data_IF_834608760072
#
_entry.id   IF_834608760072
#
_cell.length_a   1.000
_cell.length_b   1.000
_cell.length_c   1.000
_cell.angle_alpha   90.00
_cell.angle_beta   90.00
_cell.angle_gamma   90.00
#
_symmetry.space_group_name_H-M   'P 1'
#
loop_
_entity.id
_entity.type
_entity.pdbx_description
1 polymer ?
#
# COMPACT_ATOMS: atom_id res chain seq x y z
N UNK A 1 -9.26 -1.65 -20.56
CA UNK A 1 -8.62 -0.59 -20.01
C UNK A 1 -9.37 0.53 -19.33
N UNK A 2 -9.39 0.65 -18.17
CA UNK A 2 -9.61 1.87 -17.79
C UNK A 2 -7.98 2.60 -17.82
N UNK A 3 -7.85 3.52 -18.80
CA UNK A 3 -6.82 4.20 -19.07
C UNK A 3 -5.60 4.14 -17.31
N UNK A 4 -4.67 4.16 -17.75
CA UNK A 4 -3.90 5.02 -16.66
C UNK A 4 -4.59 6.30 -16.16
N UNK A 5 -4.23 6.71 -14.64
CA UNK A 5 -5.44 8.16 -14.80
C UNK A 5 -4.34 9.53 -15.64
N UNK A 6 -4.86 8.85 -16.85
CA UNK A 6 -3.53 9.87 -17.56
C UNK A 6 -1.71 10.01 -17.47
N UNK A 7 -0.83 9.89 -18.12
CA UNK A 7 0.17 9.97 -17.99
C UNK A 7 -0.22 11.16 -16.96
N UNK A 8 1.01 10.88 -15.52
CA UNK A 8 1.34 11.86 -14.91
C UNK A 8 2.64 12.91 -16.10
N UNK A 9 2.49 14.06 -15.48
CA UNK A 9 3.18 15.28 -15.62
C UNK A 9 4.67 14.64 -15.77
N UNK A 10 5.49 14.29 -16.89
CA UNK A 10 6.91 14.13 -17.16
C UNK A 10 7.44 12.99 -17.33
N UNK A 11 6.35 11.89 -18.04
CA UNK A 11 6.92 10.43 -18.65
C UNK A 11 6.93 9.77 -17.69
N UNK A 12 5.82 9.47 -17.01
CA UNK A 12 5.40 8.46 -15.56
C UNK A 12 3.75 7.91 -16.26
N UNK A 13 3.71 6.60 -16.05
CA UNK A 13 2.04 6.15 -15.46
C UNK A 13 2.27 6.42 -13.91
N UNK A 14 0.83 6.55 -13.80
CA UNK A 14 0.49 6.12 -11.77
C UNK A 14 -0.37 4.88 -12.11
N UNK A 15 0.38 4.36 -11.56
CA UNK A 15 -0.15 2.72 -11.79
C UNK A 15 -0.80 2.39 -10.23
N UNK A 16 -1.85 1.85 -9.87
CA UNK A 16 -2.49 2.18 -8.27
C UNK A 16 -2.13 0.21 -8.26
N UNK A 17 -2.30 0.15 -6.77
CA UNK A 17 -2.18 -1.03 -6.43
C UNK A 17 -1.29 -1.64 -4.82
N UNK A 18 -1.99 -2.55 -4.41
CA UNK A 18 -1.26 -3.02 -3.35
C UNK A 18 -0.01 -3.81 -3.11
N UNK A 19 1.09 -3.60 -2.04
CA UNK A 19 1.71 -4.45 -1.68
C UNK A 19 1.44 -4.88 0.16
N UNK A 20 1.93 -6.09 -0.14
CA UNK A 20 1.63 -6.89 1.05
C UNK A 20 0.36 -6.98 0.90
N UNK A 21 -0.18 -8.29 0.82
CA UNK A 21 -0.85 -9.03 0.58
C UNK A 21 -0.97 -10.80 0.29
N UNK A 22 -1.55 -11.29 1.10
CA UNK A 22 -1.51 -13.11 1.22
C UNK A 22 -2.76 -13.75 0.79
N UNK A 23 -2.48 -14.73 -0.78
CA UNK A 23 -3.21 -15.33 -1.18
C UNK A 23 -3.78 -16.47 -0.60
N UNK A 24 -4.23 -17.86 -0.90
CA UNK A 24 -4.14 -18.50 -0.82
C UNK A 24 -2.86 -19.78 0.00
N UNK A 25 -2.14 -19.27 -0.46
CA UNK A 25 -0.76 -20.09 -0.39
C UNK A 25 -0.11 -19.51 0.68
N UNK A 26 -1.17 -18.39 1.22
CA UNK A 26 0.05 -18.40 2.98
C UNK A 26 -0.74 -19.52 4.04
N UNK A 27 -0.37 -19.27 4.95
CA UNK A 27 -0.61 -20.60 6.09
C UNK A 27 -1.86 -19.75 6.96
N UNK A 28 -2.59 -18.67 7.30
CA UNK A 28 -3.39 -18.54 7.66
C UNK A 28 -4.71 -17.37 6.99
N UNK A 29 -4.34 -17.50 5.52
CA UNK A 29 -5.68 -17.40 4.33
C UNK A 29 -6.80 -17.61 4.73
N UNK A 30 -7.82 -17.45 4.04
CA UNK A 30 -9.19 -18.56 4.36
C UNK A 30 -9.35 -18.90 5.58
N UNK A 31 -9.37 -18.13 6.47
CA UNK A 31 -9.79 -18.45 7.80
C UNK A 31 -9.26 -19.46 8.41
N UNK A 32 -7.97 -19.89 8.47
CA UNK A 32 -7.20 -19.99 8.66
C UNK A 32 -6.65 -21.56 8.30
N UNK A 33 -7.64 -22.02 6.73
CA UNK A 33 -7.66 -22.94 6.68
C UNK A 33 -7.47 -23.36 4.44
N UNK A 34 -6.40 -22.47 3.90
CA UNK A 34 -6.68 -22.57 2.84
C UNK A 34 -6.40 -23.61 2.07
N UNK A 35 -6.07 -24.95 2.60
CA UNK A 35 -6.30 -26.45 2.18
C UNK A 35 -7.53 -26.95 2.40
N UNK A 36 -8.02 -27.29 2.06
CA UNK A 36 -9.50 -28.32 2.25
C UNK A 36 -8.84 -29.91 2.45
N UNK A 37 -9.59 -30.64 3.27
CA UNK A 37 -9.32 -32.48 3.37
C UNK A 37 -8.85 -32.96 2.53
N UNK A 38 -9.04 -32.67 1.38
CA UNK A 38 -8.52 -33.55 0.23
C UNK A 38 -7.02 -33.16 0.02
N UNK A 39 -6.19 -31.98 0.54
CA UNK A 39 -5.48 -31.42 -0.06
C UNK A 39 -5.09 -30.19 -0.82
N UNK A 40 -6.56 -30.01 -2.03
CA UNK A 40 -6.87 -29.03 -2.80
C UNK A 40 -6.82 -27.61 -1.58
N UNK A 41 -6.44 -26.46 -2.63
CA UNK A 41 -7.02 -25.14 -2.21
C UNK A 41 -8.43 -24.75 -2.23
N UNK A 42 -8.78 -23.80 -1.19
CA UNK A 42 -9.87 -23.38 -0.87
C UNK A 42 -10.51 -22.85 -2.15
N UNK A 43 -11.34 -23.02 -3.45
CA UNK A 43 -11.33 -22.37 -4.44
C UNK A 43 -12.49 -21.27 -4.12
N UNK A 44 -13.07 -21.34 -3.15
CA UNK A 44 -13.58 -20.15 -2.85
C UNK A 44 -12.99 -18.88 -2.50
N UNK A 45 -12.16 -19.38 -1.67
CA UNK A 45 -11.16 -17.85 -1.19
C UNK A 45 -9.86 -18.02 -2.71
N UNK A 46 -9.60 -18.37 -3.14
CA UNK A 46 -9.29 -18.45 -4.41
C UNK A 46 -9.48 -17.16 -5.42
N UNK A 47 -11.03 -17.57 -5.41
CA UNK A 47 -11.53 -16.97 -6.38
C UNK A 47 -11.91 -15.14 -5.55
N UNK A 48 -12.65 -15.76 -4.81
CA UNK A 48 -12.76 -14.39 -3.97
C UNK A 48 -11.95 -13.27 -3.65
N UNK A 49 -10.23 -13.69 -3.86
CA UNK A 49 -8.86 -13.08 -4.27
C UNK A 49 -8.90 -12.45 -5.44
N UNK A 50 -9.24 -13.45 -6.30
CA UNK A 50 -8.80 -12.42 -7.22
C UNK A 50 -9.95 -11.72 -8.10
N UNK A 51 -11.08 -12.03 -7.52
CA UNK A 51 -12.53 -10.93 -7.61
C UNK A 51 -12.08 -9.91 -6.81
N UNK A 52 -11.77 -9.54 -5.57
CA UNK A 52 -11.43 -8.64 -4.94
C UNK A 52 -10.19 -7.42 -5.45
N UNK A 53 -9.15 -8.18 -5.94
CA UNK A 53 -8.42 -7.38 -6.31
C UNK A 53 -8.77 -6.69 -8.43
N UNK A 54 -9.58 -7.34 -8.90
CA UNK A 54 -9.77 -7.04 -9.59
C UNK A 54 -11.15 -5.43 -9.32
N UNK A 55 -12.52 -6.20 -8.84
CA UNK A 55 -13.72 -5.63 -8.21
C UNK A 55 -12.50 -3.82 -7.51
N UNK A 56 -11.81 -4.21 -7.04
CA UNK A 56 -11.11 -2.87 -6.33
C UNK A 56 -10.66 -2.14 -7.13
N UNK A 57 -10.20 -2.31 -8.24
CA UNK A 57 -9.53 -1.82 -9.72
C UNK A 57 -7.64 -1.55 -9.34
N UNK A 58 -7.37 -2.10 -8.60
CA UNK A 58 -5.85 -2.21 -8.78
C UNK A 58 -5.26 -2.97 -10.39
N UNK A 59 -4.19 -2.07 -10.83
CA UNK A 59 -3.19 -2.30 -11.46
C UNK A 59 -2.39 -3.58 -11.61
N UNK A 60 -1.96 -3.72 -10.50
CA UNK A 60 -0.86 -4.44 -9.13
C UNK A 60 -1.07 -4.97 -8.32
N UNK A 61 -0.22 -5.84 -7.87
CA UNK A 61 -0.36 -6.89 -6.53
C UNK A 61 0.80 -7.42 -6.57
N UNK A 62 1.68 -6.94 -5.30
CA UNK A 62 2.67 -8.08 -4.77
C UNK A 62 2.43 -8.74 -3.63
N UNK A 63 2.52 -9.83 -3.65
CA UNK A 63 2.47 -10.82 -2.95
C UNK A 63 2.75 -11.50 -1.87
N UNK A 64 2.60 -11.70 -0.79
CA UNK A 64 3.94 -11.87 0.37
C UNK A 64 3.28 -12.93 1.08
N UNK A 65 3.05 -13.76 0.58
CA UNK A 65 2.56 -15.54 1.01
C UNK A 65 3.71 -15.96 2.50
N UNK A 66 3.32 -16.31 3.32
CA UNK A 66 3.92 -16.96 4.48
C UNK A 66 4.72 -17.90 3.96
N UNK A 67 6.50 -17.86 4.04
CA UNK A 67 7.48 -18.75 3.81
C UNK A 67 6.95 -19.95 4.19
N UNK A 68 6.41 -20.42 5.20
CA UNK A 68 6.58 -21.80 5.30
C UNK A 68 5.59 -23.14 4.89
N UNK A 69 4.80 -21.73 3.97
CA UNK A 69 3.82 -22.52 2.74
C UNK A 69 3.94 -21.94 1.45
N UNK A 70 4.71 -20.82 1.01
CA UNK A 70 5.28 -19.81 -0.23
C UNK A 70 6.51 -21.03 -0.99
N UNK A 71 7.38 -21.70 0.42
CA UNK A 71 8.51 -22.08 -0.34
C UNK A 71 7.87 -23.63 -1.27
N UNK A 72 6.61 -24.34 -0.76
CA UNK A 72 6.13 -25.54 -0.89
C UNK A 72 5.49 -25.21 -2.51
N UNK A 73 5.44 -24.25 -3.14
CA UNK A 73 4.77 -24.41 -4.13
C UNK A 73 5.62 -23.30 -5.58
N UNK A 74 5.77 -23.89 -6.35
CA UNK A 74 6.25 -24.03 -7.70
C UNK A 74 5.87 -22.32 -8.60
N UNK A 75 6.55 -22.02 -9.25
CA UNK A 75 6.00 -20.94 -10.15
C UNK A 75 5.64 -21.84 -11.22
N UNK A 76 4.32 -21.14 -12.12
CA UNK A 76 3.50 -20.26 -11.95
C UNK A 76 2.51 -20.36 -10.65
N UNK A 77 2.31 -21.07 -10.31
CA UNK A 77 1.45 -21.55 -8.94
C UNK A 77 1.08 -20.16 -8.11
N UNK A 78 2.40 -20.10 -7.57
CA UNK A 78 2.37 -18.31 -6.68
C UNK A 78 2.00 -17.23 -7.35
N UNK A 79 1.57 -17.47 -8.71
CA UNK A 79 1.59 -16.28 -9.27
C UNK A 79 -0.18 -15.81 -9.44
N UNK A 80 -0.72 -17.61 -8.68
CA UNK A 80 -2.09 -17.33 -8.80
C UNK A 80 -2.77 -17.81 -10.25
N UNK A 81 -1.73 -18.20 -11.86
CA UNK A 81 -2.22 -18.42 -12.94
C UNK A 81 -3.55 -19.21 -13.23
N UNK A 82 -4.15 -18.88 -13.79
CA UNK A 82 -5.59 -19.51 -14.46
C UNK A 82 -5.38 -19.03 -16.45
N UNK A 83 -4.34 -20.05 -16.44
CA UNK A 83 -4.93 -20.28 -18.65
C UNK A 83 -6.01 -20.54 -19.04
N UNK A 84 -6.80 -21.04 -18.30
CA UNK A 84 -8.24 -20.93 -18.78
C UNK A 84 -9.17 -20.17 -18.30
N UNK A 85 -8.86 -18.85 -18.10
CA UNK A 85 -9.08 -17.81 -17.70
C UNK A 85 -8.71 -16.37 -18.76
N UNK A 86 -7.73 -16.72 -19.36
CA UNK A 86 -6.94 -15.91 -20.27
C UNK A 86 -6.41 -15.08 -19.50
N UNK A 87 -6.06 -15.80 -18.77
CA UNK A 87 -4.18 -14.96 -18.03
C UNK A 87 -3.02 -15.40 -18.63
N UNK A 88 -2.44 -14.11 -18.50
CA UNK A 88 -0.93 -14.30 -19.46
C UNK A 88 0.39 -14.26 -18.38
N UNK A 89 1.26 -15.28 -18.80
CA UNK A 89 2.25 -15.00 -18.24
C UNK A 89 3.51 -14.06 -18.76
N UNK A 90 4.19 -13.61 -18.25
CA UNK A 90 4.93 -13.08 -18.21
C UNK A 90 6.35 -13.60 -18.04
N UNK A 91 7.17 -13.83 -19.02
CA UNK A 91 8.34 -15.36 -18.76
C UNK A 91 9.91 -14.07 -19.13
N UNK A 92 11.25 -14.69 -18.47
CA UNK A 92 11.94 -13.74 -18.21
C UNK A 92 13.16 -15.51 -18.65
N UNK A 93 13.39 -15.42 -19.72
CA UNK A 93 14.55 -16.92 -19.77
C UNK A 93 13.56 -17.80 -19.57
N UNK A 94 12.38 -17.94 -20.40
CA UNK A 94 11.66 -19.05 -20.58
C UNK A 94 10.80 -19.53 -19.20
N UNK A 95 11.04 -18.80 -18.08
CA UNK A 95 10.37 -19.16 -17.03
C UNK A 95 9.74 -17.73 -16.76
N UNK A 96 8.33 -17.97 -15.80
CA UNK A 96 7.39 -17.57 -15.51
C UNK A 96 8.33 -16.37 -14.15
N UNK A 97 7.99 -15.46 -14.63
CA UNK A 97 8.29 -13.98 -13.21
C UNK A 97 6.46 -13.27 -12.55
N UNK A 98 6.46 -13.02 -13.66
CA UNK A 98 4.62 -12.57 -13.11
C UNK A 98 3.60 -12.71 -13.79
N UNK A 99 2.58 -12.91 -13.18
CA UNK A 99 1.15 -13.19 -14.40
C UNK A 99 -0.01 -11.64 -14.18
N UNK A 100 -0.28 -11.57 -15.72
CA UNK A 100 -1.28 -10.57 -15.92
C UNK A 100 -2.61 -11.03 -15.68
N UNK A 101 -3.41 -11.24 -14.94
CA UNK A 101 -4.62 -11.79 -14.48
C UNK A 101 -5.71 -10.91 -15.09
N UNK A 102 -6.31 -11.49 -16.31
CA UNK A 102 -7.50 -11.24 -16.46
C UNK A 102 -8.81 -11.11 -15.96
N UNK A 103 -9.61 -10.00 -16.07
CA UNK A 103 -10.26 -9.33 -15.34
C UNK A 103 -11.74 -9.80 -15.97
N UNK A 104 -13.22 -10.19 -15.53
CA UNK A 104 -14.06 -9.72 -16.14
C UNK A 104 -14.46 -9.17 -17.00
N UNK A 105 -13.95 -7.53 -16.64
CA UNK A 105 -14.62 -6.18 -17.43
C UNK A 105 -13.46 -5.75 -18.46
N UNK A 106 -12.62 -6.78 -18.73
CA UNK A 106 -11.26 -6.69 -19.83
C UNK A 106 -10.27 -6.00 -19.51
N UNK A 107 -9.96 -5.84 -17.67
CA UNK A 107 -8.70 -4.91 -17.35
C UNK A 107 -7.88 -6.01 -16.90
N UNK A 108 -6.88 -5.98 -16.80
CA UNK A 108 -6.00 -6.65 -16.32
C UNK A 108 -4.78 -6.35 -15.00
N UNK A 109 -5.04 -7.19 -13.95
CA UNK A 109 -4.09 -6.65 -12.64
C UNK A 109 -2.74 -7.71 -12.92
N UNK A 110 -1.31 -6.82 -12.94
CA UNK A 110 0.22 -7.67 -13.02
C UNK A 110 -0.04 -8.19 -11.14
N UNK A 111 0.18 -9.42 -11.22
CA UNK A 111 0.70 -10.19 -9.69
C UNK A 111 2.44 -10.80 -10.13
N UNK A 112 2.64 -10.25 -9.21
CA UNK A 112 3.90 -11.33 -8.81
C UNK A 112 4.03 -11.48 -7.37
N UNK A 113 4.98 -12.49 -7.35
CA UNK A 113 5.32 -13.17 -6.09
C UNK A 113 6.18 -12.65 -5.16
N UNK A 114 6.24 -12.96 -4.02
CA UNK A 114 7.13 -12.17 -2.73
C UNK A 114 6.63 -13.49 -1.27
N UNK A 115 7.16 -12.97 -0.67
CA UNK A 115 7.21 -14.33 0.78
C UNK A 115 7.12 -12.70 2.08
N UNK A 116 6.59 -13.12 2.98
CA UNK A 116 6.86 -12.47 4.71
C UNK A 116 6.97 -13.39 5.51
N UNK A 117 8.36 -13.04 6.09
CA UNK A 117 9.01 -14.18 7.14
C UNK A 117 9.67 -12.99 7.87
N UNK A 118 11.20 -13.10 7.98
CA UNK A 118 11.78 -12.13 8.75
C UNK A 118 12.33 -11.09 7.84
N UNK A 119 12.22 -11.26 6.32
CA UNK A 119 12.47 -10.15 5.44
C UNK A 119 11.05 -10.13 4.50
N UNK A 120 10.43 -9.48 3.76
CA UNK A 120 9.06 -9.10 3.24
C UNK A 120 9.72 -9.15 1.66
N UNK A 121 10.65 -9.84 0.96
CA UNK A 121 10.87 -9.50 -0.47
C UNK A 121 9.64 -9.97 -1.13
N UNK A 122 9.52 -8.54 -2.10
CA UNK A 122 8.09 -8.47 -3.29
C UNK A 122 9.04 -8.17 -4.67
N UNK A 123 8.55 -9.05 -5.31
CA UNK A 123 8.93 -9.40 -6.79
C UNK A 123 9.07 -10.19 -7.24
N UNK A 124 9.44 -11.12 -6.53
CA UNK A 124 10.54 -12.02 -6.61
C UNK A 124 9.79 -12.87 -7.83
N UNK A 125 11.34 -13.48 -9.23
CA UNK A 125 11.22 -13.83 -10.19
C UNK A 125 10.68 -15.58 -10.08
N UNK A 126 11.63 -16.19 -8.91
CA UNK A 126 12.23 -17.46 -8.85
C UNK A 126 12.08 -17.54 -7.41
N UNK A 127 12.19 -19.01 -6.67
CA UNK A 127 12.16 -19.09 -5.95
C UNK A 127 14.08 -18.97 -5.69
N UNK A 128 14.67 -18.52 -4.90
CA UNK A 128 16.17 -18.89 -3.94
C UNK A 128 16.88 -19.87 -4.10
N UNK A 129 16.40 -21.42 -4.11
CA UNK A 129 16.90 -22.72 -4.59
C UNK A 129 16.22 -23.39 -4.63
N UNK A 130 16.87 -24.52 -5.47
CA UNK A 130 16.12 -25.65 -6.19
C UNK A 130 15.24 -26.57 -5.07
N UNK A 131 16.03 -26.48 -3.75
CA UNK A 131 15.18 -27.38 -2.33
C UNK A 131 14.33 -26.48 -1.29
N UNK A 132 14.15 -27.34 -0.97
CA UNK A 132 12.80 -26.77 0.34
C UNK A 132 13.56 -26.40 1.56
N UNK A 133 15.39 -26.58 1.89
CA UNK A 133 15.85 -26.76 3.03
C UNK A 133 16.43 -25.40 2.90
N UNK A 134 17.58 -25.69 1.36
CA UNK A 134 17.45 -24.43 1.34
C UNK A 134 16.61 -22.93 1.05
N UNK A 135 15.69 -23.04 0.29
CA UNK A 135 14.82 -22.18 0.44
C UNK A 135 14.81 -21.25 1.96
N UNK A 136 14.31 -22.51 2.94
CA UNK A 136 14.24 -21.72 4.45
C UNK A 136 15.05 -21.07 4.75
N UNK A 137 16.59 -21.94 4.52
CA UNK A 137 17.51 -21.38 4.90
C UNK A 137 17.37 -19.61 4.57
N UNK A 138 17.10 -19.08 3.75
CA UNK A 138 17.33 -17.91 2.46
C UNK A 138 16.07 -16.92 3.28
N UNK A 139 14.40 -18.16 3.29
CA UNK A 139 13.64 -16.97 3.41
C UNK A 139 12.80 -16.57 5.30
N UNK A 140 13.98 -17.24 5.80
CA UNK A 140 14.00 -16.95 7.22
C UNK A 140 14.68 -15.95 8.04
N UNK A 141 15.66 -16.00 7.71
CA UNK A 141 16.62 -15.08 8.74
C UNK A 141 16.84 -13.48 8.08
N UNK A 142 16.78 -12.30 8.99
CA UNK A 142 17.14 -10.73 9.18
C UNK A 142 18.72 -10.70 8.31
N UNK A 143 19.21 -11.31 7.42
CA UNK A 143 20.77 -11.39 7.63
C UNK A 143 21.25 -10.35 5.43
N UNK A 144 22.03 -9.71 5.83
CA UNK A 144 22.55 -9.51 4.39
C UNK A 144 22.76 -10.30 3.05
N UNK A 145 23.19 -11.73 3.77
CA UNK A 145 23.29 -12.64 2.67
C UNK A 145 22.03 -13.38 2.35
N UNK A 146 21.07 -13.14 3.08
CA UNK A 146 19.61 -13.53 2.64
C UNK A 146 19.01 -12.32 1.98
N UNK A 147 19.06 -11.08 2.45
CA UNK A 147 18.48 -10.02 1.23
C UNK A 147 19.25 -9.95 0.00
N UNK A 148 20.66 -10.60 0.34
CA UNK A 148 21.34 -10.25 -1.28
C UNK A 148 20.99 -11.39 -1.95
N UNK A 149 20.72 -12.16 -1.57
CA UNK A 149 20.34 -13.87 -1.83
C UNK A 149 18.72 -13.50 -2.61
N UNK A 150 17.88 -13.33 -2.03
CA UNK A 150 16.54 -12.32 -2.79
C UNK A 150 16.51 -11.34 -3.39
N UNK A 151 17.38 -9.96 -3.49
CA UNK A 151 17.88 -9.25 -4.93
C UNK A 151 18.27 -10.20 -5.65
N UNK A 152 19.11 -11.04 -6.03
CA UNK A 152 19.46 -11.95 -7.10
C UNK A 152 18.35 -12.87 -7.85
N UNK A 153 17.48 -13.04 -6.73
CA UNK A 153 16.10 -13.89 -6.96
C UNK A 153 15.43 -12.35 -7.72
N UNK A 154 15.30 -11.46 -7.93
CA UNK A 154 14.46 -10.37 -8.37
C UNK A 154 13.99 -9.33 -7.68
N UNK A 155 13.76 -9.27 -6.30
CA UNK A 155 13.21 -8.91 -5.08
C UNK A 155 13.35 -7.54 -4.66
N UNK A 156 12.15 -6.69 -4.43
CA UNK A 156 12.60 -5.57 -3.35
C UNK A 156 12.47 -6.12 -2.08
N UNK A 157 13.34 -5.51 -1.22
CA UNK A 157 13.29 -6.37 0.09
C UNK A 157 12.55 -4.77 1.11
N UNK A 158 11.26 -5.50 1.72
CA UNK A 158 10.83 -4.67 2.50
C UNK A 158 10.96 -5.50 4.10
N UNK A 159 10.21 -4.35 4.83
CA UNK A 159 9.80 -4.68 6.12
C UNK A 159 8.27 -4.77 6.62
N UNK A 160 7.78 -5.82 6.93
CA UNK A 160 6.28 -5.64 7.15
C UNK A 160 6.22 -5.77 8.75
N UNK A 161 4.86 -4.56 9.34
CA UNK A 161 4.82 -4.50 10.84
C UNK A 161 6.07 -4.32 11.37
N UNK A 162 6.51 -2.84 10.95
CA UNK A 162 7.61 -2.42 11.68
C UNK A 162 7.59 -1.57 13.06
N UNK A 163 6.45 -1.90 13.48
CA UNK A 163 6.14 -1.63 15.02
C UNK A 163 6.80 -2.27 16.01
N UNK A 164 7.37 -3.24 16.04
CA UNK A 164 8.07 -4.28 16.85
C UNK A 164 10.00 -3.46 16.57
N UNK A 165 10.32 -2.96 15.79
CA UNK A 165 11.78 -2.30 15.39
C UNK A 165 12.34 -1.21 16.18
N UNK A 166 13.60 -0.79 16.98
CA UNK A 166 13.67 0.10 17.03
C UNK A 166 14.17 1.14 15.57
N UNK A 167 14.41 2.25 16.05
CA UNK A 167 15.42 3.13 15.07
C UNK A 167 16.04 2.56 14.01
N UNK A 168 17.22 2.31 15.71
CA UNK A 168 18.32 1.38 15.29
C UNK A 168 18.62 0.59 14.63
N UNK A 169 17.66 -0.82 14.91
CA UNK A 169 17.73 -1.88 14.22
C UNK A 169 17.18 -1.47 12.61
N UNK A 170 16.15 -0.92 12.79
CA UNK A 170 15.53 -0.43 11.05
C UNK A 170 17.00 0.13 10.56
N UNK A 171 17.78 0.89 11.26
CA UNK A 171 18.76 1.59 10.19
C UNK A 171 19.62 0.83 10.03
N UNK A 172 19.89 -0.26 10.62
CA UNK A 172 20.81 -1.38 10.00
C UNK A 172 20.40 -2.31 9.62
N UNK A 173 19.22 -2.81 9.22
CA UNK A 173 18.72 -4.27 8.56
C UNK A 173 18.99 -3.48 7.23
N UNK A 174 19.42 -5.05 6.22
CA UNK A 174 19.69 -4.84 5.01
C UNK A 174 18.42 -4.45 4.02
N UNK A 175 17.65 -3.34 4.35
CA UNK A 175 16.27 -3.10 3.62
C UNK A 175 16.66 -2.27 2.36
N UNK A 176 15.36 -1.92 1.85
CA UNK A 176 14.98 -0.98 0.20
C UNK A 176 14.14 -0.24 1.01
N UNK A 177 13.00 -0.64 1.96
CA UNK A 177 12.11 0.09 2.72
C UNK A 177 11.22 -0.68 4.08
N UNK A 178 10.36 -0.43 4.80
CA UNK A 178 9.19 -0.72 5.43
C UNK A 178 7.90 0.10 5.30
N UNK A 179 6.65 -1.04 5.55
CA UNK A 179 5.46 -0.20 6.10
C UNK A 179 4.67 1.07 6.91
N UNK A 180 5.13 1.92 6.67
CA UNK A 180 4.08 3.37 7.18
C UNK A 180 2.87 3.23 7.77
N UNK A 181 1.99 1.98 7.27
CA UNK A 181 0.44 2.02 7.60
C UNK A 181 0.46 -0.12 7.41
N UNK A 182 -0.17 -0.67 8.43
CA UNK A 182 -0.89 -1.77 8.58
C UNK A 182 -1.95 -1.94 8.71
N UNK A 183 -2.99 -2.48 8.03
CA UNK A 183 -4.51 -2.45 8.60
C UNK A 183 -4.98 -3.63 9.90
N UNK A 184 -3.89 -4.56 9.72
CA UNK A 184 -3.70 -5.94 10.27
C UNK A 184 -3.44 -4.83 11.81
N UNK A 185 -2.32 -4.36 11.95
CA UNK A 185 -2.09 -3.30 13.41
C UNK A 185 -2.50 -2.31 13.53
N UNK A 186 -3.59 -1.88 12.86
CA UNK A 186 -4.38 -1.06 13.12
C UNK A 186 -5.65 -1.15 13.53
N UNK A 187 -5.86 -2.48 13.12
CA UNK A 187 -7.00 -3.65 13.93
C UNK A 187 -7.11 -4.13 15.17
N UNK A 188 -5.51 -4.74 15.43
CA UNK A 188 -4.84 -4.79 16.90
C UNK A 188 -4.92 -3.72 17.87
N UNK A 189 -4.79 -1.98 17.34
CA UNK A 189 -4.81 -1.26 18.05
C UNK A 189 -6.09 -0.62 18.75
N UNK A 190 -6.89 -1.28 17.84
CA UNK A 190 -8.65 -0.78 17.83
C UNK A 190 -9.42 -1.61 17.87
N UNK A 191 -9.19 -2.61 18.48
CA UNK A 191 -9.76 -4.43 18.55
C UNK A 191 -10.96 -3.93 19.34
N UNK A 192 -11.05 -3.36 20.62
CA UNK A 192 -12.05 -3.04 21.32
C UNK A 192 -13.61 -2.52 20.63
N UNK A 193 -12.89 -1.51 19.18
CA UNK A 193 -13.83 -0.96 18.46
C UNK A 193 -14.16 -2.22 17.52
N UNK A 194 -13.52 -2.46 17.12
CA UNK A 194 -13.44 -3.63 16.12
C UNK A 194 -14.43 -5.09 16.71
N UNK A 195 -14.21 -5.25 18.05
CA UNK A 195 -15.12 -6.29 18.69
C UNK A 195 -16.90 -5.25 18.89
N UNK A 196 -16.63 -4.37 18.72
CA UNK A 196 -18.34 -3.52 19.25
C UNK A 196 -18.94 -3.11 18.23
N UNK A 197 -18.83 -3.26 16.81
CA UNK A 197 -18.80 -2.91 15.19
C UNK A 197 -19.10 -4.42 14.97
N UNK A 198 -18.92 -5.51 15.17
CA UNK A 198 -19.23 -6.66 15.20
C UNK A 198 -20.75 -7.38 15.91
N UNK A 199 -20.35 -6.94 16.63
CA UNK A 199 -21.31 -7.66 18.17
C UNK A 199 -23.09 -6.59 17.46
N UNK A 200 -22.81 -5.59 16.82
CA UNK A 200 -23.67 -4.56 16.49
C UNK A 200 -24.31 -5.11 15.09
N UNK A 201 -23.30 -5.56 14.56
CA UNK A 201 -23.79 -6.60 12.95
C UNK A 201 -24.00 -7.29 12.97
N UNK A 202 -23.81 -8.03 14.07
CA UNK A 202 -24.72 -9.52 14.05
C UNK A 202 -26.11 -9.21 14.70
N UNK A 203 -26.24 -8.28 15.75
CA UNK A 203 -27.73 -7.42 16.14
C UNK A 203 -28.70 -7.29 15.02
N UNK A 204 -28.13 -7.35 13.43
CA UNK A 204 -28.92 -6.06 12.79
C UNK A 204 -29.22 -4.64 12.99
N UNK A 205 -28.12 -4.11 13.54
CA UNK A 205 -28.34 -2.71 13.73
C UNK A 205 -28.00 -2.20 12.99
N UNK A 206 -29.39 -1.17 12.21
CA UNK A 206 -29.47 -0.26 11.40
C UNK A 206 -28.24 1.29 11.66
N UNK A 207 -27.85 1.27 12.75
CA UNK A 207 -27.20 2.14 12.84
C UNK A 207 -25.29 1.94 12.46
N UNK A 208 -24.85 1.10 11.83
CA UNK A 208 -23.68 0.95 11.56
C UNK A 208 -23.81 1.52 10.36
N UNK A 209 -22.14 1.92 9.81
CA UNK A 209 -21.94 2.59 8.40
C UNK A 209 -22.50 1.75 7.98
N UNK A 210 -22.05 2.96 6.28
CA UNK A 210 -22.00 1.60 5.16
C UNK A 210 -20.46 0.46 4.70
N UNK A 211 -20.88 -0.90 4.76
CA UNK A 211 -20.15 -1.51 4.88
C UNK A 211 -18.66 -1.74 4.48
N UNK A 212 -18.57 -0.66 3.04
CA UNK A 212 -17.23 -0.39 2.46
C UNK A 212 -16.43 0.76 4.01
N UNK A 213 -17.35 1.46 4.20
CA UNK A 213 -16.71 2.20 5.28
C UNK A 213 -16.32 1.93 6.32
N UNK A 214 -16.52 0.36 7.33
CA UNK A 214 -16.19 -0.25 8.34
C UNK A 214 -14.84 0.21 8.59
N UNK A 215 -13.72 0.10 7.52
CA UNK A 215 -12.04 0.69 7.56
C UNK A 215 -11.61 1.61 7.99
N UNK A 216 -12.78 3.08 7.89
CA UNK A 216 -12.26 4.48 8.35
C UNK A 216 -12.70 4.46 9.44
N UNK A 217 -12.95 3.46 10.11
CA UNK A 217 -13.58 3.45 11.83
C UNK A 217 -12.57 3.24 12.35
N UNK A 218 -11.93 1.96 11.84
CA UNK A 218 -10.56 1.59 11.98
C UNK A 218 -9.21 2.39 11.86
N UNK A 219 -9.01 2.77 10.93
CA UNK A 219 -8.54 3.63 10.31
C UNK A 219 -7.58 4.82 11.34
N UNK A 220 -6.72 4.46 11.91
CA UNK A 220 -6.07 5.42 12.95
C UNK A 220 -4.46 5.87 12.38
N UNK A 221 -4.11 6.77 12.65
CA UNK A 221 -2.09 6.90 12.62
C UNK A 221 -1.86 6.37 13.45
N UNK A 222 -1.02 5.87 13.36
CA UNK A 222 -0.03 5.06 15.13
C UNK A 222 1.02 5.61 14.82
N UNK A 223 1.64 6.86 15.61
CA UNK A 223 3.09 7.88 15.25
C UNK A 223 4.06 6.79 15.60
N UNK A 224 4.22 5.33 15.84
CA UNK A 224 5.31 4.60 16.26
C UNK A 224 5.49 4.95 14.30
N UNK A 225 5.16 4.86 13.42
CA UNK A 225 5.31 4.26 12.13
C UNK A 225 6.31 5.51 11.67
N UNK A 226 5.38 6.63 12.02
CA UNK A 226 6.00 8.16 11.50
C UNK A 226 7.09 8.60 12.06
N UNK A 227 7.37 8.19 13.56
CA UNK A 227 8.77 8.60 14.33
C UNK A 227 9.76 7.92 13.47
N UNK A 228 9.68 6.31 13.52
CA UNK A 228 10.38 5.54 13.31
C UNK A 228 11.02 5.83 11.69
N UNK A 229 9.91 6.20 10.71
CA UNK A 229 10.79 6.48 9.33
C UNK A 229 11.04 7.73 9.57
N UNK A 230 10.98 8.78 10.19
CA UNK A 230 11.34 10.00 9.95
C UNK A 230 12.68 9.93 10.72
N UNK A 231 13.21 9.48 11.82
CA UNK A 231 13.84 9.47 12.21
C UNK A 231 15.29 8.86 11.23
N UNK A 232 14.44 7.28 10.85
CA UNK A 232 15.47 6.68 9.96
C UNK A 232 15.74 6.99 8.51
N UNK A 233 15.24 8.35 8.16
CA UNK A 233 15.53 9.22 7.03
C UNK A 233 16.41 10.62 7.18
N UNK A 234 15.92 10.67 8.47
CA UNK A 234 16.99 11.93 9.17
C UNK A 234 18.93 11.63 9.50
N UNK A 235 18.53 9.78 9.60
CA UNK A 235 20.22 9.46 10.16
C UNK A 235 20.92 9.26 8.32
N UNK A 236 19.60 9.71 7.44
CA UNK A 236 20.51 9.75 6.32
C UNK A 236 20.07 8.72 4.92
N UNK A 237 19.41 7.12 5.93
CA UNK A 237 19.19 6.63 5.14
C UNK A 237 18.30 6.84 3.58
N UNK A 238 18.12 6.22 2.88
CA UNK A 238 17.11 6.16 1.62
C UNK A 238 16.07 5.18 2.05
N UNK A 239 14.94 4.98 2.03
CA UNK A 239 14.23 4.25 2.52
C UNK A 239 12.69 4.51 1.75
N UNK A 240 12.25 3.70 0.92
CA UNK A 240 10.95 3.97 0.84
C UNK A 240 9.55 3.15 1.53
N UNK A 241 8.65 3.94 1.96
CA UNK A 241 7.94 3.28 2.28
C UNK A 241 6.35 2.91 1.77
N UNK A 242 5.67 1.85 1.88
CA UNK A 242 4.62 1.50 1.59
C UNK A 242 3.23 1.12 2.13
N UNK A 243 2.50 1.10 2.10
CA UNK A 243 0.68 0.77 2.88
C UNK A 243 1.31 -0.76 2.72
N UNK A 244 0.11 -1.35 3.51
CA UNK A 244 0.36 -2.72 3.94
C UNK A 244 -1.40 -3.57 4.28
N UNK A 245 -2.03 -4.48 3.46
CA UNK A 245 -3.51 -4.50 3.29
C UNK A 245 -3.33 -5.49 4.65
N UNK A 246 -1.95 -6.72 4.05
CA UNK A 246 -2.08 -7.90 5.00
C UNK A 246 -3.14 -9.18 4.85
N UNK A 247 -3.85 -8.65 3.90
CA UNK A 247 -5.05 -9.58 3.60
C UNK A 247 -5.12 -10.45 3.55
N UNK A 248 -6.29 -11.15 4.39
CA UNK A 248 -5.54 -12.91 4.82
C UNK A 248 -7.43 -13.32 4.76
N UNK A 249 -8.35 -12.89 4.96
CA UNK A 249 -10.09 -12.93 5.33
C UNK A 249 -9.95 -14.12 6.03
N UNK A 250 -9.50 -13.92 7.45
CA UNK A 250 -9.33 -14.71 8.52
C UNK A 250 -9.87 -14.19 9.52
N UNK A 251 -10.48 -12.63 9.86
CA UNK A 251 -10.55 -12.41 10.67
C UNK A 251 -12.09 -12.09 11.31
N UNK A 252 -12.63 -11.24 10.22
CA UNK A 252 -14.22 -11.07 10.43
C UNK A 252 -15.47 -11.90 9.71
N UNK A 253 -15.92 -13.15 10.13
CA UNK A 253 -16.67 -14.06 8.92
C UNK A 253 -17.74 -13.69 8.95
N UNK A 254 -18.64 -12.29 9.61
CA UNK A 254 -19.91 -11.68 10.02
C UNK A 254 -19.79 -11.58 8.36
N UNK A 255 -21.09 -12.00 7.71
CA UNK A 255 -21.90 -11.44 6.38
C UNK A 255 -22.49 -10.29 7.02
N UNK A 256 -22.15 -9.01 6.24
CA UNK A 256 -22.99 -7.40 6.61
C UNK A 256 -24.48 -7.43 5.39
N UNK A 257 -24.74 -6.31 5.48
CA UNK A 257 -26.20 -6.12 4.86
C UNK A 257 -25.87 -6.12 3.14
N UNK A 258 -24.84 -6.40 2.84
CA UNK A 258 -24.35 -6.17 1.25
C UNK A 258 -24.57 -7.56 0.90
N UNK A 259 -24.35 -8.79 2.23
CA UNK A 259 -24.35 -10.09 1.24
C UNK A 259 -22.69 -10.07 1.56
N UNK A 260 -22.21 -9.47 1.87
CA UNK A 260 -20.43 -9.66 1.68
C UNK A 260 -19.65 -9.84 3.50
N UNK A 261 -18.28 -10.71 3.55
CA UNK A 261 -17.87 -10.24 4.65
C UNK A 261 -17.25 -9.25 5.26
N UNK A 262 -17.61 -9.13 6.03
CA UNK A 262 -16.34 -7.89 6.81
C UNK A 262 -15.21 -7.81 6.25
N UNK A 263 -14.80 -9.31 6.31
CA UNK A 263 -13.52 -9.15 6.24
C UNK A 263 -13.33 -9.61 4.82
N UNK A 264 -14.08 -9.19 4.05
CA UNK A 264 -13.69 -9.75 2.49
C UNK A 264 -12.16 -9.21 1.96
N UNK A 265 -11.80 -9.95 0.89
CA UNK A 265 -10.85 -9.16 -0.10
C UNK A 265 -11.04 -7.90 -0.62
N UNK A 266 -12.23 -7.96 -0.95
CA UNK A 266 -12.13 -6.33 -2.08
C UNK A 266 -12.39 -5.72 -1.11
N UNK A 267 -12.82 -5.99 0.24
CA UNK A 267 -13.17 -4.71 0.99
C UNK A 267 -12.29 -3.97 1.84
N UNK A 268 -10.93 -4.84 2.30
CA UNK A 268 -9.53 -4.78 2.27
C UNK A 268 -8.79 -4.35 1.24
N UNK A 269 -8.75 -4.11 0.28
CA UNK A 269 -7.98 -4.15 -0.92
C UNK A 269 -8.44 -2.84 -1.39
N UNK A 270 -10.01 -2.34 -1.20
CA UNK A 270 -10.57 -1.14 -1.54
C UNK A 270 -10.59 0.14 -0.60
N UNK A 271 -10.02 -0.44 0.36
CA UNK A 271 -9.64 0.85 1.70
C UNK A 271 -8.73 1.70 1.63
N UNK A 272 -7.52 0.82 0.59
CA UNK A 272 -6.19 2.17 0.74
C UNK A 272 -5.87 1.47 -0.78
N UNK A 273 -4.47 1.95 -1.00
CA UNK A 273 -3.68 1.67 -2.84
C UNK A 273 -2.36 2.48 -2.07
N UNK A 274 -0.82 1.84 -3.13
CA UNK A 274 0.12 2.21 -3.15
C UNK A 274 -0.16 2.93 -5.12
N UNK A 275 0.34 4.09 -5.14
CA UNK A 275 0.51 4.44 -6.38
C UNK A 275 1.40 4.60 -6.81
N UNK A 276 2.76 3.60 -7.12
CA UNK A 276 3.61 4.07 -8.52
C UNK A 276 3.70 4.74 -9.35
N UNK A 277 4.68 5.57 -9.71
CA UNK A 277 5.50 6.36 -11.04
C UNK A 277 5.85 5.28 -11.72
N UNK A 278 5.91 4.49 -12.27
CA UNK A 278 6.16 3.59 -13.16
C UNK A 278 6.86 4.69 -14.49
N UNK A 279 8.04 4.51 -15.51
CA UNK A 279 8.71 5.15 -16.58
C UNK A 279 7.60 4.27 -17.56
N UNK A 280 7.32 4.67 -18.39
CA UNK A 280 6.70 4.02 -20.03
C UNK A 280 7.44 3.27 -20.61
N UNK A 281 7.70 3.20 -21.24
CA UNK A 281 9.03 2.69 -22.50
C UNK A 281 8.10 3.07 -23.83
N UNK A 282 8.31 3.20 -24.85
CA UNK A 282 8.24 3.39 -26.14
C UNK A 282 6.92 2.71 -26.49
N UNK A 283 6.43 1.26 -26.14
CA UNK A 283 5.37 0.87 -26.24
C UNK A 283 4.03 0.53 -25.20
N UNK A 284 3.76 1.62 -24.04
CA UNK A 284 3.20 1.91 -23.11
C UNK A 284 2.85 0.63 -22.25
N UNK A 285 3.63 -0.53 -22.67
CA UNK A 285 3.65 -1.69 -21.96
C UNK A 285 3.86 -1.56 -20.50
N UNK A 286 3.25 -1.50 -19.04
CA UNK A 286 4.15 -1.82 -17.87
C UNK A 286 4.45 -3.51 -17.67
N UNK A 287 5.86 -3.24 -17.34
CA UNK A 287 5.78 -4.73 -16.30
C UNK A 287 6.42 -5.15 -15.13
N UNK A 288 6.36 -6.30 -14.57
CA UNK A 288 6.85 -6.36 -13.16
C UNK A 288 8.32 -5.72 -12.79
N UNK A 289 8.78 -5.55 -13.73
CA UNK A 289 10.41 -4.95 -13.59
C UNK A 289 10.49 -3.45 -13.35
N UNK A 290 9.15 -2.65 -14.30
CA UNK A 290 9.22 -1.27 -14.22
C UNK A 290 8.57 -0.89 -12.60
N UNK A 291 7.80 -2.08 -12.04
CA UNK A 291 7.03 -1.79 -10.60
C UNK A 291 8.11 -1.67 -9.39
N UNK A 292 9.34 -2.81 -10.08
CA UNK A 292 10.19 -2.73 -9.00
C UNK A 292 11.20 -1.80 -9.24
N UNK A 293 11.56 -1.39 -10.48
CA UNK A 293 12.36 0.12 -10.34
C UNK A 293 11.52 0.91 -9.54
N UNK A 294 10.47 1.39 -10.36
CA UNK A 294 9.29 2.50 -9.83
C UNK A 294 9.96 2.36 -7.42
N UNK A 295 9.41 1.55 -7.09
CA UNK A 295 9.83 1.05 -5.86
C UNK A 295 10.85 1.72 -5.30
N UNK A 296 11.92 0.58 -5.33
CA UNK A 296 13.53 0.74 -5.89
C UNK A 296 14.05 2.52 -5.20
N UNK A 297 13.28 3.45 -6.72
CA UNK A 297 13.31 4.21 -6.66
C UNK A 297 12.52 5.71 -5.36
N UNK A 298 11.83 4.70 -5.13
CA UNK A 298 11.11 6.03 -4.01
C UNK A 298 9.74 6.60 -4.50
N UNK A 299 9.40 6.25 -6.05
CA UNK A 299 8.60 6.99 -6.46
C UNK A 299 7.58 5.94 -6.41
N UNK A 300 6.87 6.49 -5.13
CA UNK A 300 5.72 6.00 -4.77
C UNK A 300 4.71 7.28 -3.94
N UNK A 301 3.55 6.88 -3.78
CA UNK A 301 2.50 7.50 -2.62
C UNK A 301 1.60 6.39 -2.56
N UNK A 302 0.72 6.51 -1.18
CA UNK A 302 -0.09 6.16 -0.76
C UNK A 302 -1.15 6.65 -0.18
N UNK A 303 -2.11 6.50 -0.67
CA UNK A 303 -3.78 6.87 -0.40
C UNK A 303 -4.45 6.00 0.28
N UNK A 304 -5.54 6.47 1.64
CA UNK A 304 -6.49 5.64 1.94
C UNK A 304 -8.04 6.27 1.24
N UNK A 305 -8.23 5.59 0.60
CA UNK A 305 -8.90 5.48 -0.38
C UNK A 305 -10.43 5.08 0.00
N UNK A 306 -10.55 4.46 1.09
CA UNK A 306 -12.22 4.50 1.94
C UNK A 306 -12.62 5.96 2.31
N UNK A 307 -11.88 6.80 2.01
CA UNK A 307 -12.02 8.62 2.15
C UNK A 307 -12.92 8.93 0.50
N UNK A 308 -12.50 8.16 -0.49
CA UNK A 308 -12.60 8.78 -1.81
C UNK A 308 -11.06 8.26 -2.31
N UNK A 309 -11.42 7.88 -3.46
CA UNK A 309 -10.37 7.99 -4.57
C UNK A 309 -9.41 9.46 -4.89
N UNK A 310 -8.58 9.51 -5.16
CA UNK A 310 -7.58 11.00 -5.38
C UNK A 310 -7.38 10.85 -6.50
N UNK A 311 -7.70 12.22 -7.22
CA UNK A 311 -7.77 12.84 -8.83
C UNK A 311 -6.72 13.34 -8.66
N UNK A 312 -5.25 13.75 -9.44
CA UNK A 312 -5.11 14.83 -9.72
C UNK A 312 -3.45 15.20 -8.80
N UNK A 313 -3.35 14.16 -7.90
CA UNK A 313 -2.10 14.42 -6.80
C UNK A 313 -0.61 15.09 -7.72
N UNK A 314 -0.51 15.54 -7.45
CA UNK A 314 1.12 15.93 -8.05
C UNK A 314 1.85 16.55 -7.23
N UNK A 315 3.19 16.01 -7.06
CA UNK A 315 4.48 16.15 -6.15
C UNK A 315 5.53 16.29 -6.78
N UNK A 316 6.53 17.74 -7.22
CA UNK A 316 7.66 17.49 -7.98
C UNK A 316 8.40 18.74 -7.14
N UNK A 317 9.73 18.64 -7.82
CA UNK A 317 10.85 19.91 -7.31
C UNK A 317 11.39 20.48 -8.45
N UNK A 318 11.93 21.72 -8.64
CA UNK A 318 12.26 22.25 -9.38
C UNK A 318 13.82 23.24 -9.00
N UNK A 319 14.58 23.32 -9.86
CA UNK A 319 15.38 24.11 -9.42
C UNK A 319 16.25 24.32 -10.47
N UNK A 320 16.33 25.72 -11.14
CA UNK A 320 17.37 25.98 -12.48
C UNK A 320 17.15 25.30 -13.91
N UNK A 321 15.30 25.31 -13.73
CA UNK A 321 14.75 24.61 -14.82
C UNK A 321 14.88 23.17 -15.41
N UNK A 322 15.66 22.12 -14.26
CA UNK A 322 15.36 21.16 -13.89
C UNK A 322 14.29 20.75 -12.91
N UNK A 323 13.73 19.55 -12.99
CA UNK A 323 12.44 18.59 -12.53
C UNK A 323 12.73 17.21 -11.55
N UNK A 324 12.56 17.50 -10.86
CA UNK A 324 13.08 16.31 -9.86
C UNK A 324 11.48 14.99 -9.52
N UNK A 325 11.63 14.14 -9.26
CA UNK A 325 10.44 13.18 -9.02
C UNK A 325 11.00 13.07 -7.33
N UNK A 326 9.61 12.58 -6.50
CA UNK A 326 9.56 11.80 -6.01
C UNK A 326 10.43 10.57 -5.40
N UNK A 327 11.53 10.38 -4.37
CA UNK A 327 12.57 9.57 -4.07
C UNK A 327 13.84 10.16 -4.92
N UNK A 328 13.75 11.49 -5.77
CA UNK A 328 15.49 11.90 -6.34
C UNK A 328 16.03 12.69 -5.29
N UNK A 329 17.26 12.48 -5.80
CA UNK A 329 17.93 13.30 -4.92
C UNK A 329 17.90 14.75 -5.58
N UNK A 330 17.88 15.72 -5.06
CA UNK A 330 17.13 17.30 -5.38
C UNK A 330 18.05 18.24 -4.12
N UNK A 331 18.85 19.37 -5.21
CA UNK A 331 19.81 20.66 -4.89
C UNK A 331 18.94 20.91 -3.40
N UNK A 332 19.51 21.88 -2.76
CA UNK A 332 19.25 22.86 -1.72
C UNK A 332 18.97 23.74 -2.40
N UNK A 333 17.66 24.47 -1.82
CA UNK A 333 16.94 25.78 -2.32
C UNK A 333 16.17 25.36 -3.90
N UNK A 334 16.31 24.33 -4.03
CA UNK A 334 15.11 23.77 -4.88
C UNK A 334 13.34 24.17 -4.48
N UNK A 335 12.72 24.37 -5.27
CA UNK A 335 11.19 24.56 -4.77
C UNK A 335 10.52 23.70 -5.04
N UNK A 336 9.53 23.17 -3.87
CA UNK A 336 8.88 22.21 -3.94
C UNK A 336 7.84 22.48 -4.50
N UNK A 337 6.93 21.81 -5.05
CA UNK A 337 5.83 22.26 -6.15
C UNK A 337 5.12 21.00 -5.60
N UNK A 338 3.34 21.14 -4.72
CA UNK A 338 2.58 20.13 -4.52
C UNK A 338 1.51 20.02 -5.21
N UNK A 339 0.77 19.83 -5.77
CA UNK A 339 -0.96 19.72 -6.29
C UNK A 339 -2.00 18.79 -5.01
N UNK A 340 -2.58 19.34 -4.90
CA UNK A 340 -3.54 18.58 -3.40
C UNK A 340 -4.32 17.93 -5.00
N UNK A 341 -5.00 16.98 -4.41
CA UNK A 341 -5.79 15.65 -5.24
C UNK A 341 -6.99 16.61 -4.97
N UNK A 342 -8.92 16.35 -5.65
CA UNK A 342 -9.47 16.05 -5.11
C UNK A 342 -10.21 14.72 -5.33
N UNK A 343 -11.52 14.49 -4.88
CA UNK A 343 -12.22 13.71 -4.70
C UNK A 343 -12.79 12.93 -6.12
N UNK A 344 -12.80 11.93 -6.96
CA UNK A 344 -12.67 11.68 -8.15
C UNK A 344 -14.72 11.39 -8.11
N UNK A 345 -15.05 11.84 -8.95
CA UNK A 345 -16.63 11.73 -8.90
C UNK A 345 -17.52 12.34 -7.73
N UNK A 346 -17.06 13.08 -7.11
CA UNK A 346 -18.07 13.92 -5.79
C UNK A 346 -18.87 14.13 -6.45
N UNK A 347 -19.99 13.38 -5.47
CA UNK A 347 -21.43 14.10 -6.13
C UNK A 347 -21.68 15.65 -5.46
N UNK A 348 -21.85 16.49 -6.96
CA UNK A 348 -21.53 18.48 -6.40
C UNK A 348 -22.96 18.58 -5.59
N UNK A 349 -23.81 17.77 -4.84
CA UNK A 349 -24.52 17.64 -3.92
C UNK A 349 -23.99 17.88 -2.41
N UNK A 350 -23.16 16.86 -2.59
CA UNK A 350 -22.39 16.37 -0.83
C UNK A 350 -21.25 17.85 -0.60
N UNK A 351 -21.55 18.28 1.04
CA UNK A 351 -20.36 18.29 1.01
C UNK A 351 -18.95 18.65 0.90
N UNK A 352 -18.15 19.26 0.35
CA UNK A 352 -17.13 19.36 -0.03
C UNK A 352 -15.96 19.32 1.27
N UNK A 353 -15.07 17.83 1.10
CA UNK A 353 -14.26 17.95 2.12
C UNK A 353 -12.69 18.74 2.14
N UNK A 354 -12.83 18.97 3.19
CA UNK A 354 -11.66 19.93 3.81
C UNK A 354 -10.21 19.22 3.38
N UNK A 355 -9.33 20.10 2.88
CA UNK A 355 -7.65 19.39 2.45
C UNK A 355 -6.94 20.32 3.11
N UNK A 356 -5.93 19.42 3.69
CA UNK A 356 -4.92 20.58 3.90
C UNK A 356 -3.60 19.72 3.73
N UNK A 357 -2.74 20.12 2.78
CA UNK A 357 -1.43 19.81 2.16
C UNK A 357 -0.90 20.20 2.97
N UNK A 358 0.16 19.19 3.23
CA UNK A 358 1.78 19.59 3.98
C UNK A 358 2.87 19.28 3.52
N UNK A 359 4.22 19.94 3.57
CA UNK A 359 5.43 19.39 3.25
C UNK A 359 6.13 19.83 4.51
N UNK A 360 6.61 18.15 5.35
CA UNK A 360 7.19 18.03 6.60
C UNK A 360 8.73 17.60 6.11
N UNK A 361 9.97 17.52 7.33
CA UNK A 361 11.25 17.61 6.43
C UNK A 361 11.32 16.62 8.22
N UNK A 362 12.13 15.13 7.48
CA UNK A 362 12.61 14.43 8.42
C UNK A 362 13.55 14.97 9.53
N UNK A 363 13.19 14.90 10.79
CA UNK A 363 14.18 15.09 12.02
C UNK A 363 14.40 13.84 12.75
N UNK A 364 15.56 14.07 13.17
CA UNK A 364 16.15 12.61 14.37
C UNK A 364 15.37 13.03 15.90
N UNK A 365 13.94 13.45 16.08
CA UNK A 365 13.50 13.16 17.35
C UNK A 365 12.27 12.59 17.27
N UNK A 366 11.40 12.48 18.76
CA UNK A 366 10.61 11.89 19.00
C UNK A 366 9.48 12.00 18.12
N UNK A 367 9.45 13.49 17.27
CA UNK A 367 8.33 13.81 16.11
C UNK A 367 8.71 13.11 14.93
N UNK A 368 10.44 12.64 14.78
CA UNK A 368 10.44 12.09 13.44
C UNK A 368 10.24 13.28 11.84
N UNK A 369 8.69 13.97 11.90
CA UNK A 369 8.79 14.91 11.12
C UNK A 369 9.01 16.60 11.61
N UNK A 370 9.18 17.38 10.72
CA UNK A 370 9.05 18.78 11.62
C UNK A 370 8.03 19.31 10.17
N UNK A 371 6.70 19.74 10.30
CA UNK A 371 6.21 20.72 8.79
C UNK A 371 7.00 22.05 8.37
N UNK A 372 7.14 22.17 7.34
CA UNK A 372 8.03 23.33 6.78
C UNK A 372 6.96 24.04 5.78
N UNK A 373 5.65 23.78 5.60
CA UNK A 373 4.50 24.38 4.94
C UNK A 373 3.61 23.52 4.88
N UNK A 374 2.14 24.23 4.59
CA UNK A 374 0.87 24.14 4.86
C UNK A 374 0.13 24.51 3.96
N UNK A 375 -1.29 24.39 3.38
CA UNK A 375 -1.94 25.14 2.79
C UNK A 375 -3.77 24.28 3.01
N UNK A 376 -4.41 25.21 2.95
CA UNK A 376 -5.92 24.24 2.49
C UNK A 376 -6.44 24.68 1.26
N UNK A 377 -5.39 25.16 0.33
CA UNK A 377 -5.08 25.59 -1.30
C UNK A 377 -4.97 24.72 -1.95
N UNK A 378 -5.15 24.60 -3.11
CA UNK A 378 -4.48 23.44 -4.29
C UNK A 378 -3.64 23.40 -4.83
N UNK A 379 -2.91 23.96 -4.21
CA UNK A 379 -1.34 24.09 -4.23
C UNK A 379 -0.34 24.66 -3.02
N UNK A 380 0.37 24.24 -3.04
CA UNK A 380 1.76 24.16 -1.85
C UNK A 380 3.17 24.55 -2.68
N UNK A 381 3.47 25.62 -2.52
CA UNK A 381 5.12 25.92 -3.34
C UNK A 381 5.42 26.28 -1.40
N UNK A 382 6.81 25.35 -1.64
CA UNK A 382 7.86 25.86 -0.36
C UNK A 382 9.27 25.39 -0.80
N UNK A 383 10.37 26.42 -0.70
CA UNK A 383 11.65 26.14 -1.09
C UNK A 383 12.78 25.44 0.09
N UNK A 384 12.80 24.09 -0.26
CA UNK A 384 14.12 23.26 0.25
C UNK A 384 15.09 23.96 0.85
N UNK A 385 15.22 25.21 2.15
CA UNK A 385 16.74 25.60 2.12
C UNK A 385 17.72 24.72 3.03
N UNK A 386 16.97 23.85 3.15
CA UNK A 386 18.21 22.41 4.29
C UNK A 386 18.45 21.54 3.76
N UNK A 387 19.38 20.76 3.82
CA UNK A 387 19.58 19.51 3.14
C UNK A 387 18.76 18.44 4.85
N UNK A 388 18.26 17.43 3.58
CA UNK A 388 17.42 16.36 4.37
C UNK A 388 16.60 15.37 3.58
N UNK A 389 15.70 14.79 4.43
CA UNK A 389 14.19 14.03 3.41
C UNK A 389 13.25 14.72 3.83
N UNK A 390 12.55 15.39 2.33
CA UNK A 390 11.37 16.31 2.23
C UNK A 390 9.90 15.43 2.10
N UNK A 391 9.34 14.83 3.13
CA UNK A 391 7.56 14.19 2.37
C UNK A 391 6.45 15.07 2.42
N UNK A 392 5.68 14.78 1.60
CA UNK A 392 4.76 15.30 1.14
C UNK A 392 3.03 14.92 2.01
N UNK A 393 2.44 15.47 2.76
CA UNK A 393 1.26 14.35 3.13
C UNK A 393 -0.03 15.20 2.80
N UNK A 394 -1.39 14.81 2.35
CA UNK A 394 -2.40 15.50 2.32
C UNK A 394 -3.53 15.02 3.28
N UNK A 395 -3.89 15.69 4.64
CA UNK A 395 -4.93 15.24 4.98
C UNK A 395 -6.67 15.70 5.07
N UNK A 396 -7.46 14.92 5.01
CA UNK A 396 -8.91 15.05 5.18
C UNK A 396 -10.21 15.33 6.06
N UNK A 397 -10.38 16.05 6.20
CA UNK A 397 -12.11 16.00 7.11
C UNK A 397 -12.95 15.45 5.79
N UNK A 398 -13.42 14.69 5.82
CA UNK A 398 -14.36 13.85 4.83
C UNK A 398 -16.14 14.37 4.86
N UNK A 399 -16.24 15.50 5.08
CA UNK A 399 -17.43 15.57 5.32
C UNK A 399 -18.02 15.16 4.32
N UNK A 400 -17.84 14.89 2.94
CA UNK A 400 -18.70 14.47 1.70
C UNK A 400 -19.30 13.25 2.07
N UNK A 401 -18.66 12.33 3.18
CA UNK A 401 -19.13 10.89 3.51
C UNK A 401 -20.12 10.67 4.86
N UNK A 402 -20.60 12.36 5.33
CA UNK A 402 -21.19 12.26 6.28
C UNK A 402 -22.81 11.89 6.34
N UNK A 403 -23.59 12.08 4.80
CA UNK A 403 -24.56 11.56 4.93
C UNK A 403 -24.53 10.37 4.88
N UNK A 404 -23.49 9.44 3.95
CA UNK A 404 -23.40 8.38 3.75
C UNK A 404 -23.21 7.45 5.08
N UNK A 405 -22.90 7.90 6.11
CA UNK A 405 -22.32 7.75 7.93
C UNK A 405 -23.90 8.14 8.64
N UNK A 406 -24.33 6.51 9.49
CA UNK A 406 -25.50 7.01 9.88
C UNK A 406 -24.96 7.46 11.75
N UNK A 407 -26.25 7.59 12.46
CA UNK A 407 -25.96 8.45 13.29
C UNK A 407 -24.71 8.31 14.21
N UNK A 408 -23.80 6.92 14.58
CA UNK A 408 -22.97 6.78 15.57
C UNK A 408 -21.69 6.86 14.18
N UNK A 409 -22.13 6.63 13.05
CA UNK A 409 -20.28 6.72 12.17
C UNK A 409 -20.31 8.29 11.89
N UNK A 410 -20.84 9.05 11.81
CA UNK A 410 -21.16 10.33 11.86
C UNK A 410 -20.64 10.77 13.07
N UNK A 411 -20.97 10.59 14.16
CA UNK A 411 -19.82 10.90 15.44
C UNK A 411 -18.79 10.75 15.73
N UNK A 412 -18.13 10.40 14.81
CA UNK A 412 -16.77 10.08 14.89
C UNK A 412 -15.92 11.23 13.43
N UNK A 413 -17.22 11.41 12.93
CA UNK A 413 -16.21 12.55 11.85
C UNK A 413 -16.63 14.19 12.90
N UNK A 414 -17.82 14.03 13.62
CA UNK A 414 -17.86 15.11 14.76
C UNK A 414 -16.85 15.23 15.89
N UNK A 415 -16.46 14.00 16.49
CA UNK A 415 -16.02 14.26 17.13
C UNK A 415 -14.69 14.50 16.63
N UNK A 416 -14.03 14.07 15.29
CA UNK A 416 -12.63 14.76 15.09
C UNK A 416 -12.66 15.94 14.83
N UNK A 417 -13.80 16.49 14.11
CA UNK A 417 -13.71 18.39 13.63
C UNK A 417 -13.71 18.69 14.80
N UNK A 418 -14.46 18.59 15.84
CA UNK A 418 -14.46 19.23 17.61
C UNK A 418 -12.77 19.41 17.77
N UNK A 419 -12.04 18.28 17.62
CA UNK A 419 -10.88 17.53 18.08
C UNK A 419 -9.85 18.42 17.10
N UNK A 420 -10.69 19.34 16.14
CA UNK A 420 -9.24 19.53 14.57
C UNK A 420 -8.82 18.60 14.26
N UNK A 421 -9.09 17.78 14.12
CA UNK A 421 -7.93 15.87 14.15
C UNK A 421 -8.55 15.81 12.11
N UNK A 422 -7.42 16.18 11.19
CA UNK A 422 -7.38 15.73 10.14
C UNK A 422 -7.24 13.99 9.43
N UNK A 423 -8.08 13.79 8.95
CA UNK A 423 -7.11 12.02 9.06
C UNK A 423 -6.19 12.32 7.77
N UNK A 424 -5.51 11.38 8.00
CA UNK A 424 -3.93 11.39 6.61
C UNK A 424 -5.02 10.74 5.77
N UNK A 425 -4.88 11.35 4.46
CA UNK A 425 -5.54 10.82 3.01
C UNK A 425 -4.36 10.40 2.02
N UNK A 426 -3.16 10.87 1.67
CA UNK A 426 -2.04 10.66 1.09
C UNK A 426 -0.69 10.67 1.67
N UNK A 427 -0.09 9.57 1.66
CA UNK A 427 1.03 10.00 2.00
C UNK A 427 2.27 9.82 0.77
N UNK A 428 3.40 10.29 0.79
CA UNK A 428 4.09 10.67 -0.12
C UNK A 428 5.70 10.42 0.20
N UNK A 429 6.24 9.42 -0.78
CA UNK A 429 7.76 9.18 -0.16
C UNK A 429 8.82 10.51 -0.16
N UNK A 430 9.60 10.32 0.06
CA UNK A 430 10.70 11.79 -0.04
C UNK A 430 10.90 11.86 -1.22
N UNK A 431 11.20 13.47 -1.22
CA UNK A 431 12.91 13.97 -2.07
C UNK A 431 14.12 14.29 -1.03
N UNK A 432 15.27 14.01 -1.27
CA UNK A 432 16.15 13.91 -0.94
C UNK A 432 16.91 14.92 -1.19
N UNK A 433 17.12 16.02 -0.26
CA UNK A 433 18.06 17.29 -0.37
C UNK A 433 19.10 17.31 0.07
N UNK A 434 19.88 17.40 -0.66
CA UNK A 434 21.67 17.54 -0.78
C UNK A 434 22.21 18.53 -1.26
N UNK A 435 23.21 18.85 -0.42
CA UNK A 435 24.36 20.58 -0.80
C UNK A 435 24.66 20.33 -2.18
#
# INVERSE_FOLDING_TARGET
>A
MLPAEGPVARGFADVRGLVHAHSVYSHDACDNAPVLEDGSYDPVCFDDFRRGMCQSGHDFVFLTDHGNRFQNHEFPDVLLFRADRGDVLIERGGAPVANRITCEDGRTVLVTAGSENGLMPVGLERHVADDLAARDAVYGPLTAEAADALRAAGAVILLAHPEDYTVEQLRELPLDGFEMFNLHANTELNAGFALDLLVRANDDDQGLPHPDLLVLALQSEDPRYLERWGRVLAGGRRVVSTMGTDCHRNTFRTILADGERADSYRRMMIAFSNHLRVTTGDDDVIDDADLKEALRRGRLWGAFEVMGYPQGFDASATKDGATFELGDDVPVGAAIRVVAPRVRNLDPKAEPPRLVTRVLRAVDDAAGFVEVAATEGATLEVVADVAGAYRVEVRMMPWHLRDALVDEARRILDEAELAGVDYPWVYANPFYVRD
#
